data_IF_815714553379
#
_entry.id   IF_815714553379
#
_cell.length_a   1.000
_cell.length_b   1.000
_cell.length_c   1.000
_cell.angle_alpha   90.00
_cell.angle_beta   90.00
_cell.angle_gamma   90.00
#
_symmetry.space_group_name_H-M   'P 1'
#
loop_
_entity.id
_entity.type
_entity.pdbx_description
1 polymer ?
#
# COMPACT_ATOMS: atom_id res chain seq x y z
N UNK A 1 -19.36 -9.41 -6.51
CA UNK A 1 -18.30 -8.30 -7.08
C UNK A 1 -17.34 -7.70 -6.88
N UNK A 2 -17.15 -7.34 -5.53
CA UNK A 2 -16.28 -7.02 -4.56
C UNK A 2 -14.93 -7.80 -4.82
N UNK A 3 -15.37 -9.34 -4.44
CA UNK A 3 -14.49 -10.38 -4.95
C UNK A 3 -14.12 -10.65 -5.66
N UNK A 4 -14.57 -10.77 -6.81
CA UNK A 4 -13.82 -10.37 -8.91
C UNK A 4 -13.24 -9.24 -8.53
N UNK A 5 -13.58 -8.10 -7.68
CA UNK A 5 -12.47 -6.78 -8.03
C UNK A 5 -10.95 -7.69 -7.16
N UNK A 6 -11.20 -8.02 -6.15
CA UNK A 6 -9.82 -8.54 -5.87
C UNK A 6 -9.32 -9.35 -6.40
N UNK A 7 -10.27 -10.55 -6.77
CA UNK A 7 -9.22 -11.68 -7.60
C UNK A 7 -8.80 -10.77 -9.04
N UNK A 8 -9.13 -9.66 -9.73
CA UNK A 8 -8.78 -8.86 -10.96
C UNK A 8 -7.04 -8.29 -10.50
N UNK A 9 -7.83 -7.55 -9.27
CA UNK A 9 -6.36 -6.80 -8.79
C UNK A 9 -5.30 -7.89 -8.61
N UNK A 10 -5.92 -9.06 -7.95
CA UNK A 10 -4.30 -9.96 -7.62
C UNK A 10 -4.39 -10.32 -8.56
N UNK A 11 -4.60 -11.03 -9.85
CA UNK A 11 -4.33 -11.22 -11.13
C UNK A 11 -3.88 -10.26 -11.90
N UNK A 12 -3.83 -8.99 -11.81
CA UNK A 12 -3.32 -7.62 -12.54
C UNK A 12 -1.77 -7.69 -11.84
N UNK A 13 -1.46 -7.82 -10.32
CA UNK A 13 -0.64 -7.68 -9.52
C UNK A 13 0.65 -8.69 -10.04
N UNK A 14 0.20 -9.86 -10.55
CA UNK A 14 1.24 -10.82 -10.40
C UNK A 14 1.22 -10.46 -12.21
N UNK A 15 0.56 -10.00 -13.16
CA UNK A 15 0.99 -9.64 -14.11
C UNK A 15 1.40 -8.33 -14.61
N UNK A 16 1.75 -7.80 -13.85
CA UNK A 16 2.43 -6.27 -13.97
C UNK A 16 3.49 -6.30 -13.09
N UNK A 17 4.57 -5.30 -13.91
CA UNK A 17 6.01 -5.08 -12.96
C UNK A 17 5.97 -4.52 -11.36
N UNK A 18 6.27 -4.87 -10.78
CA UNK A 18 6.28 -4.54 -9.44
C UNK A 18 7.52 -3.71 -9.47
N UNK A 19 8.50 -3.87 -9.94
CA UNK A 19 9.57 -3.28 -10.06
C UNK A 19 9.80 -2.43 -11.47
N UNK A 20 9.92 -1.19 -11.23
CA UNK A 20 10.58 -0.64 -12.86
C UNK A 20 12.12 -0.98 -12.84
N UNK A 21 12.45 -0.46 -14.76
CA UNK A 21 13.27 -0.87 -14.97
C UNK A 21 13.94 0.51 -15.09
N UNK A 22 15.48 0.34 -13.98
CA UNK A 22 16.32 1.98 -14.04
C UNK A 22 17.83 1.51 -14.44
N UNK A 23 17.63 1.55 -16.43
CA UNK A 23 18.55 1.19 -16.77
C UNK A 23 20.39 1.66 -16.13
N UNK A 24 20.83 2.98 -15.93
CA UNK A 24 21.53 3.81 -15.50
C UNK A 24 22.16 2.98 -14.23
N UNK A 25 21.01 2.36 -13.10
CA UNK A 25 21.44 1.91 -12.22
C UNK A 25 21.56 0.38 -11.99
N UNK A 26 21.59 -0.26 -13.31
CA UNK A 26 21.30 -1.18 -14.14
C UNK A 26 20.46 -2.04 -12.55
N UNK A 27 19.30 -1.46 -12.52
CA UNK A 27 18.41 -2.15 -12.02
C UNK A 27 16.90 -2.52 -12.61
N UNK A 28 16.65 -3.41 -13.39
CA UNK A 28 16.09 -4.81 -13.64
C UNK A 28 14.32 -4.13 -13.31
N UNK A 29 13.23 -4.40 -14.48
CA UNK A 29 12.01 -4.47 -14.51
C UNK A 29 12.13 -5.93 -13.79
N UNK A 30 10.89 -6.33 -12.86
CA UNK A 30 11.30 -7.43 -12.40
C UNK A 30 9.27 -7.49 -12.29
N UNK A 31 8.44 -8.55 -12.42
CA UNK A 31 6.83 -8.81 -12.91
C UNK A 31 6.74 -9.44 -11.34
N UNK A 32 5.61 -9.00 -10.75
CA UNK A 32 4.90 -9.93 -9.87
C UNK A 32 5.27 -11.15 -9.48
N UNK A 33 4.92 -12.08 -10.89
CA UNK A 33 5.04 -13.68 -10.27
C UNK A 33 6.57 -14.19 -10.93
N UNK A 34 7.54 -13.16 -11.07
CA UNK A 34 9.12 -12.97 -10.53
C UNK A 34 9.50 -12.43 -9.10
N UNK A 35 8.22 -11.55 -8.79
CA UNK A 35 8.88 -11.48 -6.51
C UNK A 35 8.06 -12.20 -6.08
N UNK A 36 9.30 -12.81 -5.31
CA UNK A 36 8.28 -13.14 -4.45
C UNK A 36 7.27 -12.20 -3.32
N UNK A 37 7.31 -10.99 -3.46
CA UNK A 37 6.51 -9.99 -2.45
C UNK A 37 5.61 -10.10 -3.47
N UNK A 38 5.56 -10.15 -4.67
CA UNK A 38 3.84 -10.56 -5.92
C UNK A 38 3.09 -11.70 -5.25
N UNK A 39 3.87 -12.65 -5.44
CA UNK A 39 3.29 -14.02 -4.49
C UNK A 39 2.56 -13.99 -2.92
N UNK A 40 3.55 -13.44 -2.31
CA UNK A 40 2.91 -13.14 -0.90
C UNK A 40 1.55 -11.78 -1.10
N UNK A 41 1.73 -10.93 -1.52
CA UNK A 41 0.66 -10.06 -1.69
C UNK A 41 -0.34 -10.95 -1.91
N UNK A 42 -0.58 -11.43 -3.37
CA UNK A 42 -1.26 -12.60 -4.09
C UNK A 42 -1.70 -13.42 -3.04
N UNK A 43 -1.28 -14.19 -2.73
CA UNK A 43 -1.56 -15.99 -1.76
C UNK A 43 -2.10 -14.96 -0.53
N UNK A 44 -1.90 -13.94 0.19
CA UNK A 44 -2.35 -12.78 1.50
C UNK A 44 -4.03 -12.68 1.04
N UNK A 45 -4.39 -12.02 -0.04
CA UNK A 45 -5.61 -11.53 -0.93
C UNK A 45 -6.37 -12.81 -0.92
N UNK A 46 -5.62 -13.77 -1.43
CA UNK A 46 -6.49 -15.60 -1.97
C UNK A 46 -7.47 -15.75 -0.34
N UNK A 47 -6.30 -15.80 0.46
CA UNK A 47 -6.07 -16.19 1.51
C UNK A 47 -7.63 -15.48 2.29
N UNK A 48 -7.70 -13.93 2.00
CA UNK A 48 -8.39 -13.10 2.41
C UNK A 48 -10.23 -13.76 2.27
N UNK A 49 -9.98 -14.21 0.40
CA UNK A 49 -11.30 -14.43 0.18
C UNK A 49 -12.44 -16.08 0.47
N UNK A 50 -11.04 -16.72 1.32
CA UNK A 50 -11.10 -18.23 1.19
C UNK A 50 -11.36 -18.52 3.21
N UNK A 51 -11.13 -17.48 3.56
CA UNK A 51 -10.84 -18.19 4.83
C UNK A 51 -11.87 -17.59 5.63
N UNK A 52 -12.21 -18.35 7.03
CA UNK A 52 -12.94 -17.66 7.92
C UNK A 52 -12.89 -16.33 8.19
N UNK A 53 -13.75 -15.30 8.39
CA UNK A 53 -13.77 -13.50 8.56
C UNK A 53 -12.83 -12.92 9.34
N UNK A 54 -12.27 -14.05 10.88
CA UNK A 54 -11.57 -13.94 11.48
C UNK A 54 -10.29 -13.84 11.07
N UNK A 55 -9.68 -15.03 10.21
CA UNK A 55 -8.59 -15.45 9.67
C UNK A 55 -7.98 -14.63 8.21
N UNK A 56 -9.39 -14.14 7.90
CA UNK A 56 -9.83 -13.28 6.68
C UNK A 56 -8.66 -11.96 6.93
N UNK A 57 -8.76 -11.37 8.20
CA UNK A 57 -8.44 -10.18 9.23
C UNK A 57 -6.95 -10.31 9.55
N UNK A 58 -6.72 -11.35 9.11
CA UNK A 58 -4.77 -11.55 9.63
C UNK A 58 -4.28 -11.50 8.04
N UNK A 59 -5.13 -12.08 7.38
CA UNK A 59 -4.52 -12.53 5.99
C UNK A 59 -4.14 -11.34 5.36
N UNK A 60 -5.44 -10.17 5.56
CA UNK A 60 -5.26 -8.69 5.23
C UNK A 60 -4.08 -8.00 5.56
N UNK A 61 -3.94 -8.29 6.95
CA UNK A 61 -2.80 -7.60 7.96
C UNK A 61 -1.77 -8.27 7.48
N UNK A 62 -1.21 -9.52 7.17
CA UNK A 62 0.00 -10.02 6.08
C UNK A 62 0.31 -9.31 4.97
N UNK A 63 -1.20 -8.79 4.07
CA UNK A 63 -0.72 -8.23 2.80
C UNK A 63 -0.79 -7.03 2.70
N UNK A 64 -1.37 -6.30 4.30
CA UNK A 64 -0.13 -5.02 4.02
C UNK A 64 1.07 -5.00 4.86
N UNK A 65 1.55 -6.15 5.39
CA UNK A 65 2.43 -5.69 6.01
C UNK A 65 4.07 -6.23 4.96
N UNK A 66 3.49 -7.31 3.84
CA UNK A 66 4.27 -7.48 2.86
C UNK A 66 4.33 -6.20 1.71
N UNK A 67 3.42 -5.39 1.29
CA UNK A 67 3.52 -4.05 0.78
C UNK A 67 4.24 -3.01 1.65
N UNK A 68 4.14 -2.86 2.50
CA UNK A 68 4.85 -2.07 3.58
C UNK A 68 6.28 -2.67 3.83
N UNK A 69 6.58 -4.23 3.58
CA UNK A 69 8.16 -4.15 3.79
C UNK A 69 8.88 -4.29 2.58
N UNK A 70 7.94 -4.83 1.51
CA UNK A 70 8.42 -4.38 0.21
C UNK A 70 8.70 -2.58 -0.23
N UNK A 71 8.14 -2.22 0.38
CA UNK A 71 8.56 -0.44 0.08
C UNK A 71 9.39 0.04 0.89
N UNK A 72 9.74 -0.65 2.30
CA UNK A 72 10.56 -0.33 3.18
C UNK A 72 12.30 -0.83 2.61
N UNK A 73 12.13 -2.48 1.50
CA UNK A 73 13.35 -2.39 0.58
C UNK A 73 13.51 -1.54 0.03
N UNK A 74 12.19 -1.14 -0.61
CA UNK A 74 12.91 -0.22 -2.15
C UNK A 74 13.82 1.40 -1.39
N UNK A 75 12.92 1.73 -0.23
CA UNK A 75 13.76 2.84 0.64
C UNK A 75 15.14 2.23 0.64
N UNK A 76 15.13 0.88 1.63
CA UNK A 76 16.62 1.01 1.56
C UNK A 76 17.63 1.13 0.13
N UNK A 77 16.95 -0.02 -0.69
CA UNK A 77 18.00 0.05 -2.22
C UNK A 77 18.48 1.17 -2.76
N UNK A 78 17.80 2.48 -2.77
CA UNK A 78 18.04 3.53 -3.26
C UNK A 78 19.09 4.64 -2.26
N UNK A 79 19.39 3.35 -1.13
CA UNK A 79 20.38 4.42 -0.53
C UNK A 79 21.68 3.60 -0.97
N UNK A 80 21.74 2.60 -1.72
CA UNK A 80 22.87 2.10 -2.01
C UNK A 80 23.95 2.75 -3.06
N UNK A 81 25.28 2.17 -3.02
CA UNK A 81 25.96 2.74 -4.23
C UNK A 81 25.49 3.14 -5.38
N UNK A 82 25.01 2.21 -5.98
CA UNK A 82 24.29 1.72 -7.33
C UNK A 82 23.53 2.93 -7.56
N UNK A 83 22.53 3.81 -6.53
CA UNK A 83 22.21 4.64 -6.86
C UNK A 83 22.39 6.16 -6.47
N UNK A 84 23.46 6.14 -5.04
CA UNK A 84 23.22 7.45 -4.73
C UNK A 84 24.92 7.77 -5.71
N UNK A 85 25.30 6.94 -6.39
CA UNK A 85 26.26 7.67 -7.30
C UNK A 85 26.21 8.12 -8.21
N UNK A 86 24.94 8.23 -8.80
CA UNK A 86 24.25 8.66 -9.92
C UNK A 86 23.55 9.92 -9.24
N UNK A 87 23.93 10.74 -10.14
CA UNK A 87 23.12 12.28 -9.86
C UNK A 87 21.56 12.46 -9.44
N UNK A 88 20.66 11.55 -9.51
CA UNK A 88 19.31 11.70 -9.20
C UNK A 88 19.48 11.06 -7.77
N UNK A 89 18.15 11.88 -7.58
CA UNK A 89 17.92 11.56 -5.89
C UNK A 89 16.51 10.57 -5.88
N UNK A 90 17.04 9.29 -6.15
CA UNK A 90 16.08 8.29 -6.11
C UNK A 90 15.27 8.17 -5.38
N UNK A 91 14.08 7.92 -5.58
CA UNK A 91 13.07 7.51 -4.19
C UNK A 91 12.50 6.18 -4.23
N UNK A 92 11.67 5.86 -2.88
CA UNK A 92 11.43 3.98 -3.28
C UNK A 92 10.04 4.26 -4.61
N UNK A 93 9.50 5.40 -4.84
CA UNK A 93 8.31 4.95 -5.24
C UNK A 93 8.99 5.36 -7.15
N UNK A 94 10.09 5.74 -7.54
CA UNK A 94 10.84 5.18 -8.66
C UNK A 94 10.88 4.14 -8.58
N UNK A 95 11.20 3.14 -8.14
CA UNK A 95 11.19 1.94 -8.03
C UNK A 95 10.05 0.92 -8.32
N UNK A 96 8.38 1.36 -7.95
CA UNK A 96 7.27 1.17 -7.88
C UNK A 96 6.56 1.27 -9.53
N UNK A 97 6.26 0.11 -9.77
CA UNK A 97 5.52 -0.44 -11.02
C UNK A 97 3.98 -0.96 -10.18
N UNK A 98 3.59 -0.71 -11.39
CA UNK A 98 1.65 -1.02 -11.21
C UNK A 98 1.70 -2.22 -10.68
N UNK A 99 2.01 -3.25 -10.78
CA UNK A 99 1.81 -4.44 -9.84
C UNK A 99 1.58 -4.32 -8.40
N UNK A 100 2.54 -3.69 -7.83
CA UNK A 100 2.31 -2.84 -6.45
C UNK A 100 0.99 -2.29 -6.23
N UNK A 101 0.53 -1.19 -6.72
CA UNK A 101 -0.68 -0.47 -6.76
C UNK A 101 -1.54 -1.41 -6.97
N UNK A 102 -1.62 -2.20 -7.78
CA UNK A 102 -3.06 -3.21 -7.54
C UNK A 102 -2.71 -4.42 -6.67
N UNK A 103 -1.74 -4.50 -6.17
CA UNK A 103 -2.00 -5.42 -4.79
C UNK A 103 -2.38 -4.52 -3.47
N UNK A 104 -2.13 -2.90 -3.76
CA UNK A 104 -2.99 -1.73 -2.34
C UNK A 104 -4.40 -2.00 -2.74
N UNK A 105 -4.69 -1.73 -4.05
CA UNK A 105 -5.74 -1.60 -4.18
C UNK A 105 -7.00 -2.75 -4.25
N UNK A 106 -6.14 -4.01 -4.37
CA UNK A 106 -6.64 -5.14 -3.69
C UNK A 106 -6.98 -5.34 -2.37
N UNK A 107 -6.48 -4.88 -1.72
CA UNK A 107 -6.43 -5.36 0.02
C UNK A 107 -7.25 -3.95 0.48
N UNK A 108 -7.56 -2.73 -0.23
CA UNK A 108 -8.31 -2.14 0.53
C UNK A 108 -9.79 -2.28 -0.12
N UNK A 109 -10.00 -3.18 -1.13
CA UNK A 109 -11.03 -3.64 -1.71
C UNK A 109 -11.78 -4.86 -0.44
N UNK A 110 -10.39 -5.59 -0.65
CA UNK A 110 -10.69 -6.95 0.37
C UNK A 110 -11.31 -6.53 1.71
N UNK A 111 -10.14 -5.39 2.66
CA UNK A 111 -10.83 -4.83 3.55
C UNK A 111 -12.25 -4.32 3.55
N UNK A 112 -12.50 -3.80 2.46
CA UNK A 112 -13.66 -3.55 2.81
C UNK A 112 -14.83 -4.06 2.90
N UNK A 113 -14.68 -5.37 1.37
CA UNK A 113 -15.69 -6.30 1.83
C UNK A 113 -15.84 -6.99 3.32
N UNK A 114 -14.41 -7.05 3.64
CA UNK A 114 -14.22 -7.99 5.21
C UNK A 114 -15.21 -7.18 6.42
N UNK A 115 -14.95 -5.61 6.48
CA UNK A 115 -15.44 -4.59 7.25
C UNK A 115 -16.97 -5.08 7.41
N UNK A 116 -17.37 -4.78 6.21
CA UNK A 116 -18.73 -4.45 5.86
C UNK A 116 -19.28 -6.31 6.51
N UNK A 117 -18.45 -7.54 6.19
CA UNK A 117 -19.05 -8.96 6.44
C UNK A 117 -19.43 -8.91 8.02
N UNK A 118 -18.18 -8.51 8.49
CA UNK A 118 -18.10 -8.12 10.06
C UNK A 118 -19.43 -7.59 11.05
N UNK A 119 -19.49 -6.47 10.09
CA UNK A 119 -20.83 -5.68 10.44
C UNK A 119 -21.77 -6.72 10.34
N UNK A 120 -22.11 -7.42 9.18
CA UNK A 120 -23.55 -7.81 9.08
C UNK A 120 -23.69 -9.04 9.52
N UNK A 121 -22.67 -9.80 10.55
CA UNK A 121 -22.49 -10.87 11.64
C UNK A 121 -22.48 -10.37 12.70
N UNK A 122 -22.77 -8.92 13.14
CA UNK A 122 -22.66 -8.15 13.95
C UNK A 122 -21.34 -8.62 15.25
N UNK A 123 -20.82 -8.99 14.15
CA UNK A 123 -19.32 -9.80 15.35
C UNK A 123 -18.83 -8.66 16.37
N UNK A 124 -18.51 -8.37 17.53
CA UNK A 124 -18.25 -7.90 19.07
C UNK A 124 -16.93 -7.23 18.12
N UNK A 125 -16.52 -6.11 18.21
CA UNK A 125 -15.08 -5.42 18.04
C UNK A 125 -14.01 -5.93 18.94
N UNK A 126 -12.83 -6.80 18.66
CA UNK A 126 -12.25 -7.00 19.62
C UNK A 126 -10.47 -7.18 18.79
N UNK A 127 -9.65 -7.87 19.04
CA UNK A 127 -8.51 -7.66 17.85
C UNK A 127 -8.14 -7.11 16.56
N UNK A 128 -9.45 -7.61 16.22
CA UNK A 128 -10.04 -7.28 14.33
C UNK A 128 -9.69 -5.82 14.58
N UNK A 129 -10.70 -5.04 15.12
CA UNK A 129 -10.27 -3.83 15.18
C UNK A 129 -8.82 -3.24 14.99
N UNK A 130 -8.02 -3.48 15.85
CA UNK A 130 -6.88 -2.78 16.08
C UNK A 130 -5.71 -3.60 14.71
N UNK A 131 -5.83 -4.78 14.51
CA UNK A 131 -5.33 -5.41 13.45
C UNK A 131 -5.78 -4.60 12.07
N UNK A 132 -7.13 -4.37 11.94
CA UNK A 132 -7.54 -3.60 10.79
C UNK A 132 -7.26 -2.08 10.68
N UNK A 133 -6.44 -1.34 12.11
CA UNK A 133 -5.92 -0.06 12.10
C UNK A 133 -4.48 0.05 11.54
N UNK A 134 -3.92 -1.08 11.11
CA UNK A 134 -2.81 -1.33 9.94
C UNK A 134 -3.09 -0.78 8.62
N UNK A 135 -4.24 -1.17 7.90
CA UNK A 135 -4.70 -0.26 6.98
C UNK A 135 -5.48 0.94 7.42
N UNK A 136 -5.05 2.46 6.35
CA UNK A 136 -5.96 3.52 7.15
C UNK A 136 -7.43 3.72 6.82
N UNK A 137 -7.64 4.15 7.74
CA UNK A 137 -9.17 4.31 7.96
C UNK A 137 -9.82 3.07 8.11
N UNK A 138 -9.31 1.89 8.14
CA UNK A 138 -10.58 0.92 8.45
C UNK A 138 -10.88 0.16 9.58
N UNK A 139 -9.78 1.21 10.76
CA UNK A 139 -10.41 0.95 12.35
C UNK A 139 -12.03 1.68 12.31
N UNK A 140 -11.96 2.89 12.06
CA UNK A 140 -13.12 3.71 11.79
C UNK A 140 -13.78 2.96 11.40
N UNK A 141 -14.12 2.47 10.13
CA UNK A 141 -15.02 1.64 9.20
C UNK A 141 -15.41 0.55 10.21
N UNK A 142 -15.06 -0.26 11.06
CA UNK A 142 -15.03 -1.08 11.50
C UNK A 142 -16.22 -0.80 12.82
N UNK A 143 -15.50 0.63 13.45
CA UNK A 143 -16.67 1.24 14.23
C UNK A 143 -17.96 1.51 13.92
N UNK A 144 -18.31 1.71 12.54
CA UNK A 144 -19.35 1.72 12.15
C UNK A 144 -19.66 3.27 10.99
N UNK A 145 -18.05 3.85 11.34
CA UNK A 145 -17.98 5.31 10.77
C UNK A 145 -17.62 5.27 9.68
N UNK A 146 -18.14 4.81 8.93
CA UNK A 146 -17.75 4.18 7.32
C UNK A 146 -17.07 5.78 6.41
N UNK A 147 -17.99 6.64 6.53
CA UNK A 147 -17.84 7.77 5.78
C UNK A 147 -16.22 8.64 6.28
N UNK A 148 -16.26 8.26 7.74
CA UNK A 148 -14.91 8.76 7.70
C UNK A 148 -13.75 7.73 7.58
N UNK A 149 -14.30 6.68 7.96
CA UNK A 149 -12.82 5.83 7.08
C UNK A 149 -12.71 6.08 5.88
N UNK A 150 -13.26 5.62 5.06
CA UNK A 150 -13.53 5.92 3.60
C UNK A 150 -12.64 7.28 3.22
N UNK A 151 -13.35 8.51 3.89
CA UNK A 151 -12.52 9.59 3.62
C UNK A 151 -10.60 9.60 4.18
N UNK A 152 -10.75 8.68 5.52
CA UNK A 152 -8.99 8.80 5.78
C UNK A 152 -8.20 7.41 5.25
N UNK A 153 -9.07 6.50 4.37
CA UNK A 153 -8.80 5.47 3.01
C UNK A 153 -8.30 6.33 2.37
N UNK A 154 -8.73 7.47 1.42
CA UNK A 154 -9.05 8.06 0.51
C UNK A 154 -7.68 9.27 0.16
N UNK A 155 -7.57 10.03 1.65
CA UNK A 155 -6.95 10.79 1.91
C UNK A 155 -5.36 10.08 1.83
N UNK A 156 -5.08 9.01 2.17
CA UNK A 156 -3.88 8.87 2.55
C UNK A 156 -3.20 7.89 1.25
N UNK A 157 -4.36 7.15 0.49
CA UNK A 157 -4.20 6.59 -0.59
C UNK A 157 -3.74 7.68 -2.02
N UNK A 158 -4.59 9.03 -1.64
CA UNK A 158 -4.72 10.11 -2.51
C UNK A 158 -3.13 10.90 -2.79
N UNK A 159 -2.61 11.01 -1.11
CA UNK A 159 -1.71 11.53 -0.68
C UNK A 159 -0.41 10.71 -1.32
N UNK A 160 -0.55 9.08 -1.28
CA UNK A 160 0.69 8.58 -1.42
C UNK A 160 0.42 8.14 -3.16
N UNK A 161 -0.39 8.33 -3.82
CA UNK A 161 -0.59 7.91 -5.27
C UNK A 161 0.24 9.62 -6.28
N UNK A 162 -0.13 10.63 -5.37
CA UNK A 162 -0.04 11.37 -6.02
C UNK A 162 2.02 11.89 -5.93
N UNK A 163 2.50 11.28 -4.92
CA UNK A 163 4.28 11.45 -4.62
C UNK A 163 4.70 10.88 -5.34
N UNK A 164 3.71 9.28 -5.60
CA UNK A 164 3.96 8.43 -6.68
C UNK A 164 4.10 8.86 -8.06
N UNK A 165 3.75 10.45 -8.31
CA UNK A 165 3.43 10.90 -9.84
C UNK A 165 4.05 11.73 -10.27
N UNK A 166 5.27 12.24 -9.16
CA UNK A 166 6.25 13.25 -9.54
C UNK A 166 7.48 12.15 -9.84
N UNK A 167 7.43 10.53 -9.67
CA UNK A 167 8.42 9.92 -10.21
C UNK A 167 8.58 9.78 -11.71
N UNK A 168 9.81 9.62 -12.47
CA UNK A 168 9.83 9.19 -13.44
C UNK A 168 9.00 8.19 -14.04
N UNK A 169 8.42 8.13 -15.11
CA UNK A 169 8.30 6.70 -15.45
C UNK A 169 9.10 5.60 -16.42
N UNK A 170 8.80 4.45 -16.53
CA UNK A 170 9.34 3.77 -16.91
C UNK A 170 10.12 3.65 -18.57
N UNK A 171 9.24 4.66 -19.46
CA UNK A 171 9.55 5.16 -20.61
C UNK A 171 10.52 5.82 -20.19
N UNK A 172 10.34 6.96 -19.52
CA UNK A 172 11.65 8.11 -19.44
C UNK A 172 12.93 7.68 -18.74
N UNK A 173 12.66 6.55 -17.89
CA UNK A 173 14.03 6.26 -17.51
C UNK A 173 14.55 5.28 -18.60
N UNK A 174 13.52 4.76 -19.58
CA UNK A 174 14.72 3.64 -20.80
C UNK A 174 15.01 4.93 -21.72
N UNK A 175 14.39 6.05 -22.13
CA UNK A 175 15.54 6.85 -23.06
C UNK A 175 16.18 7.43 -22.06
N UNK A 176 16.50 7.53 -20.49
CA UNK A 176 17.87 8.55 -20.37
C UNK A 176 19.00 7.17 -20.14
N UNK A 177 18.42 5.90 -20.39
CA UNK A 177 19.38 4.65 -20.30
C UNK A 177 19.85 4.69 -21.52
N UNK A 178 19.39 5.08 -22.81
CA UNK A 178 19.84 4.68 -24.06
C UNK A 178 20.74 5.99 -24.17
N UNK A 179 21.16 6.73 -23.33
CA UNK A 179 22.55 8.28 -23.18
C UNK A 179 23.10 7.81 -22.33
N UNK A 180 23.17 6.87 -21.62
CA UNK A 180 24.02 6.48 -20.05
C UNK A 180 23.36 7.69 -19.29
N UNK A 181 22.45 8.83 -19.03
CA UNK A 181 21.97 9.56 -17.91
C UNK A 181 21.04 8.84 -17.72
N UNK A 182 20.60 9.72 -16.48
CA UNK A 182 19.71 9.70 -15.51
C UNK A 182 18.74 11.13 -15.82
N UNK A 183 17.50 11.17 -15.22
CA UNK A 183 16.82 12.30 -15.05
C UNK A 183 17.42 13.89 -14.44
N UNK A 184 16.97 15.10 -14.98
CA UNK A 184 17.99 15.85 -14.61
C UNK A 184 17.49 15.72 -12.91
N UNK A 185 18.36 16.29 -12.19
CA UNK A 185 18.10 16.57 -10.79
C UNK A 185 16.85 17.71 -10.16
N UNK A 186 16.05 17.02 -9.78
CA UNK A 186 14.90 17.69 -9.33
C UNK A 186 14.18 17.85 -7.98
N UNK A 187 13.96 19.09 -7.43
CA UNK A 187 13.59 18.92 -5.56
C UNK A 187 12.46 17.82 -5.48
N UNK A 188 12.66 16.60 -4.73
CA UNK A 188 11.86 16.08 -4.71
C UNK A 188 11.02 16.41 -3.56
N UNK A 189 11.21 17.08 -2.65
CA UNK A 189 10.39 18.20 -1.57
C UNK A 189 9.16 18.02 -1.63
N UNK A 190 8.25 18.22 -2.67
CA UNK A 190 6.96 17.85 -2.72
C UNK A 190 6.59 16.54 -2.51
N UNK A 191 7.35 15.19 -3.26
CA UNK A 191 7.21 14.03 -2.62
C UNK A 191 6.88 13.48 -1.31
N UNK A 192 8.11 14.07 -0.77
CA UNK A 192 8.72 13.86 0.75
C UNK A 192 7.64 14.39 1.75
N UNK A 193 7.06 15.47 1.12
CA UNK A 193 5.93 16.32 2.04
C UNK A 193 4.58 15.42 1.52
N UNK A 194 4.33 14.79 0.69
CA UNK A 194 3.12 13.86 0.08
C UNK A 194 3.73 12.50 0.87
N UNK A 195 4.32 12.04 0.76
CA UNK A 195 4.59 10.79 1.83
C UNK A 195 4.40 11.24 3.59
N UNK A 196 4.92 12.23 3.82
CA UNK A 196 5.05 12.52 4.78
C UNK A 196 3.07 13.04 5.73
N UNK A 197 2.53 13.70 4.92
CA UNK A 197 1.07 13.50 4.90
C UNK A 197 0.52 12.39 4.76
N UNK A 198 0.94 11.14 4.06
CA UNK A 198 -0.04 9.97 3.72
C UNK A 198 0.23 9.35 5.71
N UNK A 199 1.34 9.49 5.39
CA UNK A 199 1.92 9.08 6.90
C UNK A 199 0.87 9.73 8.65
N UNK A 200 0.86 10.52 8.02
CA UNK A 200 -0.06 11.55 8.80
C UNK A 200 -1.55 11.29 9.25
N UNK A 201 -1.83 11.18 7.76
CA UNK A 201 -3.72 10.73 7.43
C UNK A 201 -3.50 8.98 8.16
N UNK A 202 -2.53 8.21 8.23
CA UNK A 202 -2.58 6.94 8.62
C UNK A 202 -2.47 7.04 9.92
N UNK A 203 -1.60 7.76 10.81
CA UNK A 203 -1.59 7.83 12.76
C UNK A 203 -2.79 8.67 13.01
N UNK A 204 -3.33 9.96 12.62
CA UNK A 204 -4.52 10.39 12.58
C UNK A 204 -5.45 9.47 12.67
N UNK A 205 -5.77 8.87 11.59
CA UNK A 205 -6.69 7.67 11.07
C UNK A 205 -6.92 7.14 12.34
N UNK A 206 -5.90 6.34 13.17
CA UNK A 206 -5.59 5.40 13.86
C UNK A 206 -6.11 6.80 15.62
N UNK A 207 -5.50 7.53 15.56
CA UNK A 207 -5.85 8.38 16.56
C UNK A 207 -7.61 8.38 16.89
N UNK A 208 -8.26 8.59 15.69
CA UNK A 208 -9.27 8.77 15.76
C UNK A 208 -10.02 7.17 16.09
N UNK A 209 -9.64 6.05 15.39
CA UNK A 209 -9.88 4.83 16.12
C UNK A 209 -9.96 4.59 17.43
N UNK A 210 -8.97 5.27 18.23
CA UNK A 210 -9.22 5.37 19.47
C UNK A 210 -10.09 6.09 20.43
N UNK A 211 -9.94 7.14 19.93
CA UNK A 211 -11.29 8.01 20.31
C UNK A 211 -12.45 7.49 20.32
N UNK A 212 -12.82 7.24 19.29
CA UNK A 212 -14.50 6.40 18.83
C UNK A 212 -14.52 5.13 19.90
N UNK A 213 -13.53 4.45 19.97
CA UNK A 213 -13.71 3.32 20.65
C UNK A 213 -13.98 3.29 22.23
N UNK A 214 -13.11 3.98 22.82
CA UNK A 214 -13.26 5.02 24.46
C UNK A 214 -14.94 5.49 24.34
N UNK A 215 -15.05 6.34 23.57
CA UNK A 215 -16.22 6.97 23.62
C UNK A 215 -17.81 5.84 23.43
N UNK A 216 -17.54 4.72 23.10
CA UNK A 216 -17.97 3.77 23.04
C UNK A 216 -18.22 2.60 23.77
N UNK A 217 -17.44 3.12 24.37
CA UNK A 217 -16.79 2.31 26.07
C UNK A 217 -15.68 2.63 27.30
N UNK A 218 -17.09 3.56 27.67
CA UNK A 218 -16.56 4.49 28.80
C UNK A 218 -16.25 3.74 30.19
N UNK A 219 -16.03 2.68 30.43
CA UNK A 219 -15.53 1.95 31.46
C UNK A 219 -15.13 0.41 31.58
N UNK A 220 -13.73 1.02 30.08
CA UNK A 220 -12.66 -0.32 30.40
C UNK A 220 -12.09 0.69 30.91
N UNK A 221 -11.89 0.62 32.21
CA UNK A 221 -10.63 0.61 32.98
C UNK A 221 -10.09 -0.65 33.40
#
# INVERSE_FOLDING_TARGET
MLDLLVAVTAIASLLSPWTVSIPPAHFPQAFGYESPAGWLAVAGLAAALLLDVRAAVAALVFTEAVLVVWFGWATWVVTTPRFTNLPFAFMATDLMGAGWFAAALGLLLAAGALVRELRRRAAPPREDLWLLTAIPGFGLMRLGLWWAGGMWAGLFAGAFYLASTDSPDAIQFADYGRSGNVPPAFPRSVEWALLGLAALFWVLSVGLTVRANLQTRPDSD
#
